data_IF_856995129308
#
_entry.id   IF_856995129308
#
_cell.length_a   1.000
_cell.length_b   1.000
_cell.length_c   1.000
_cell.angle_alpha   90.00
_cell.angle_beta   90.00
_cell.angle_gamma   90.00
#
_symmetry.space_group_name_H-M   'P 1'
#
loop_
_entity.id
_entity.type
_entity.pdbx_description
1 polymer ?
#
# COMPACT_ATOMS: atom_id res chain seq x y z
N UNK A 1 -23.41 7.68 8.99
CA UNK A 1 -24.06 6.47 8.95
C UNK A 1 -24.62 5.87 7.86
N UNK A 2 -24.70 4.56 7.65
CA UNK A 2 -25.41 4.04 6.46
C UNK A 2 -25.76 2.57 7.38
N UNK A 3 -27.48 3.15 7.11
CA UNK A 3 -28.34 2.45 7.50
C UNK A 3 -28.48 0.41 7.00
N UNK A 4 -28.03 0.91 5.27
CA UNK A 4 -28.53 -0.22 5.40
C UNK A 4 -27.55 -0.61 3.73
N UNK A 5 -27.68 -1.74 3.00
CA UNK A 5 -26.93 -1.90 1.86
C UNK A 5 -26.95 -1.17 0.73
N UNK A 6 -28.37 -0.48 0.21
CA UNK A 6 -28.89 0.08 -0.67
C UNK A 6 -27.76 1.61 -0.58
N UNK A 7 -27.75 2.33 0.81
CA UNK A 7 -27.18 3.45 1.06
C UNK A 7 -25.96 3.52 0.70
N UNK A 8 -24.88 2.22 0.99
CA UNK A 8 -23.66 1.64 0.86
C UNK A 8 -23.39 2.12 -0.78
N UNK A 9 -24.39 1.03 -1.47
CA UNK A 9 -24.19 1.20 -2.87
C UNK A 9 -24.73 2.38 -3.71
N UNK A 10 -25.83 3.18 -2.79
CA UNK A 10 -25.87 4.41 -3.48
C UNK A 10 -24.28 5.12 -3.60
N UNK A 11 -23.74 5.01 -2.18
CA UNK A 11 -22.66 6.14 -1.74
C UNK A 11 -21.35 6.03 -3.02
N UNK A 12 -21.02 4.16 -3.11
CA UNK A 12 -20.32 3.71 -3.74
C UNK A 12 -20.63 4.06 -5.06
N UNK A 13 -21.84 4.42 -5.84
CA UNK A 13 -22.20 4.53 -7.03
C UNK A 13 -21.70 5.95 -7.29
N UNK A 14 -21.41 6.87 -6.38
CA UNK A 14 -21.24 8.19 -6.23
C UNK A 14 -19.55 8.62 -6.41
N UNK A 15 -19.31 7.91 -6.19
CA UNK A 15 -17.40 7.10 -6.09
C UNK A 15 -16.97 6.99 -7.10
N UNK A 16 -17.91 5.57 -7.86
CA UNK A 16 -17.32 5.11 -9.03
C UNK A 16 -17.49 6.48 -10.07
N UNK A 17 -18.99 6.70 -10.04
CA UNK A 17 -19.24 7.23 -11.33
C UNK A 17 -19.66 8.86 -10.84
N UNK A 18 -18.57 9.75 -10.46
CA UNK A 18 -19.04 10.93 -10.30
C UNK A 18 -19.75 11.68 -11.18
N UNK A 19 -19.52 11.72 -12.56
CA UNK A 19 -20.05 12.38 -13.66
C UNK A 19 -21.28 11.46 -14.57
N UNK A 20 -21.62 10.67 -13.58
CA UNK A 20 -22.43 9.50 -14.44
C UNK A 20 -22.39 8.26 -14.42
N UNK A 21 -22.95 7.51 -14.90
CA UNK A 21 -22.75 6.30 -15.35
C UNK A 21 -21.92 6.05 -16.59
N UNK A 22 -20.69 5.08 -16.37
CA UNK A 22 -20.38 4.32 -17.50
C UNK A 22 -20.11 2.99 -17.81
N UNK A 23 -20.66 2.75 -18.78
CA UNK A 23 -20.66 1.85 -19.25
C UNK A 23 -19.78 0.82 -19.26
N UNK A 24 -19.05 -0.41 -18.46
CA UNK A 24 -17.83 -1.05 -18.80
C UNK A 24 -17.26 -1.46 -20.06
N UNK A 25 -18.64 -1.88 -20.58
CA UNK A 25 -18.61 -2.60 -21.61
C UNK A 25 -18.26 -1.61 -22.94
N UNK A 26 -18.88 -1.09 -23.16
CA UNK A 26 -19.16 -0.02 -24.63
C UNK A 26 -18.80 1.75 -24.26
N UNK A 27 -18.43 1.89 -22.84
CA UNK A 27 -17.67 3.08 -22.50
C UNK A 27 -18.30 4.67 -22.63
N UNK A 28 -19.86 4.44 -23.09
CA UNK A 28 -20.80 5.44 -23.43
C UNK A 28 -21.20 5.74 -21.71
N UNK A 29 -21.56 7.29 -21.75
CA UNK A 29 -21.56 7.61 -20.71
C UNK A 29 -23.71 7.79 -20.68
N UNK A 30 -24.42 7.09 -20.00
CA UNK A 30 -25.54 7.12 -19.84
C UNK A 30 -26.01 7.16 -18.59
N UNK A 31 -27.28 7.18 -18.13
CA UNK A 31 -28.47 7.25 -17.44
C UNK A 31 -28.90 5.51 -17.59
N UNK A 32 -28.01 4.40 -16.48
CA UNK A 32 -28.46 3.32 -16.97
C UNK A 32 -30.28 2.84 -16.45
N UNK A 33 -30.84 2.53 -16.69
CA UNK A 33 -31.96 1.52 -16.23
C UNK A 33 -31.70 0.77 -14.70
N UNK A 34 -32.72 0.77 -14.04
CA UNK A 34 -32.49 0.23 -12.59
C UNK A 34 -33.55 -1.47 -12.84
N UNK A 35 -32.26 -2.17 -12.33
CA UNK A 35 -33.40 -3.66 -12.23
C UNK A 35 -33.12 -3.90 -10.81
N UNK A 36 -34.26 -4.80 -10.84
CA UNK A 36 -33.84 -5.65 -9.22
C UNK A 36 -33.20 -6.25 -8.46
N UNK A 37 -32.50 -6.25 -7.77
CA UNK A 37 -30.94 -6.55 -6.75
C UNK A 37 -30.05 -5.53 -7.05
N UNK A 38 -30.48 -3.84 -7.60
CA UNK A 38 -28.80 -3.23 -7.56
C UNK A 38 -28.25 -3.17 -8.92
N UNK A 39 -29.03 -4.21 -10.05
CA UNK A 39 -28.34 -3.89 -11.58
C UNK A 39 -29.06 -2.76 -12.22
N UNK A 40 -27.63 -2.54 -12.60
CA UNK A 40 -27.80 -1.19 -13.60
C UNK A 40 -27.54 -1.83 -15.21
N UNK A 41 -28.41 -1.60 -16.41
CA UNK A 41 -28.07 -1.82 -17.72
C UNK A 41 -28.16 -0.77 -18.30
N UNK A 42 -27.22 -0.78 -18.99
CA UNK A 42 -26.80 0.12 -20.31
C UNK A 42 -27.72 0.11 -21.33
N UNK A 43 -28.45 1.13 -21.34
CA UNK A 43 -29.22 1.56 -22.38
C UNK A 43 -28.79 1.15 -24.62
N UNK A 44 -27.81 1.50 -24.26
CA UNK A 44 -26.89 1.39 -25.14
C UNK A 44 -26.66 -0.25 -26.06
N UNK A 45 -26.02 -0.57 -25.07
CA UNK A 45 -25.44 -1.85 -25.57
C UNK A 45 -25.98 -3.13 -24.36
N UNK A 46 -27.09 -2.81 -23.41
CA UNK A 46 -28.20 -3.90 -22.87
C UNK A 46 -27.00 -4.65 -21.84
N UNK A 47 -25.78 -4.46 -21.55
CA UNK A 47 -24.87 -4.80 -20.64
C UNK A 47 -25.29 -4.47 -19.32
N UNK A 48 -25.12 -5.84 -18.27
CA UNK A 48 -25.87 -5.20 -16.60
C UNK A 48 -24.19 -5.39 -16.16
N UNK A 49 -24.77 -4.76 -15.31
CA UNK A 49 -23.55 -4.39 -14.30
C UNK A 49 -24.02 -4.17 -12.87
N UNK A 50 -23.19 -4.22 -12.30
CA UNK A 50 -23.25 -3.62 -10.51
C UNK A 50 -22.10 -3.00 -10.28
N UNK A 51 -22.95 -2.10 -8.97
CA UNK A 51 -21.65 -1.12 -8.34
C UNK A 51 -20.04 -2.04 -8.06
N UNK A 52 -20.55 -2.69 -7.54
CA UNK A 52 -19.42 -3.79 -7.09
C UNK A 52 -18.55 -4.44 -8.32
N UNK A 53 -19.07 -5.04 -9.51
CA UNK A 53 -18.57 -5.83 -10.39
C UNK A 53 -17.26 -4.95 -10.96
N UNK A 54 -16.15 -5.69 -11.32
CA UNK A 54 -15.30 -5.12 -11.55
C UNK A 54 -14.13 -4.59 -10.68
N UNK A 55 -14.59 -3.85 -9.54
CA UNK A 55 -14.17 -3.67 -8.37
C UNK A 55 -13.55 -4.74 -6.82
N UNK A 56 -12.66 -4.02 -5.94
CA UNK A 56 -12.11 -5.37 -4.84
C UNK A 56 -13.21 -6.09 -4.60
N UNK A 57 -14.47 -5.72 -4.35
CA UNK A 57 -15.93 -6.07 -3.99
C UNK A 57 -16.59 -7.01 -4.72
N UNK A 58 -15.89 -7.21 -5.84
CA UNK A 58 -16.23 -8.09 -6.98
C UNK A 58 -17.10 -9.29 -6.39
N UNK A 59 -18.20 -9.78 -7.04
CA UNK A 59 -18.65 -11.21 -6.04
C UNK A 59 -18.41 -11.23 -4.84
N UNK A 60 -18.38 -10.55 -3.96
CA UNK A 60 -18.55 -10.53 -2.57
C UNK A 60 -20.33 -11.05 -2.62
N UNK A 61 -20.51 -11.73 -0.97
CA UNK A 61 -21.43 -12.35 -0.66
C UNK A 61 -21.56 -11.54 0.67
N UNK A 62 -20.54 -11.08 1.36
CA UNK A 62 -20.63 -10.09 2.66
C UNK A 62 -21.83 -8.93 2.09
N UNK A 63 -22.45 -8.56 3.28
CA UNK A 63 -23.37 -7.18 2.93
C UNK A 63 -21.99 -6.20 2.95
N UNK A 64 -22.85 -5.12 2.18
CA UNK A 64 -21.50 -3.60 1.90
C UNK A 64 -21.53 -2.98 3.20
N UNK A 65 -22.72 -3.15 4.22
CA UNK A 65 -22.77 -2.12 5.64
C UNK A 65 -21.45 -3.00 6.66
N UNK A 66 -21.40 -4.64 6.50
CA UNK A 66 -20.29 -5.03 6.68
C UNK A 66 -19.28 -4.45 6.26
N UNK A 67 -18.79 -4.11 4.84
CA UNK A 67 -17.66 -3.66 3.83
C UNK A 67 -17.03 -2.41 4.93
N UNK A 68 -18.05 -1.82 4.83
CA UNK A 68 -17.91 0.09 5.12
C UNK A 68 -17.54 0.04 6.89
N UNK A 69 -18.33 -1.28 7.24
CA UNK A 69 -17.74 -0.85 8.99
C UNK A 69 -16.34 -1.72 8.79
N UNK A 70 -16.27 -2.16 8.13
CA UNK A 70 -14.15 -3.24 8.34
C UNK A 70 -13.71 -2.25 7.52
N UNK A 71 -14.27 -0.82 6.78
CA UNK A 71 -13.04 -0.06 5.86
C UNK A 71 -13.14 1.14 7.45
N UNK A 72 -14.52 1.99 8.05
CA UNK A 72 -14.03 2.49 8.54
C UNK A 72 -13.15 1.88 10.50
N UNK A 73 -13.47 1.08 10.64
CA UNK A 73 -12.19 0.43 11.43
C UNK A 73 -11.10 0.78 10.80
N UNK A 74 -10.50 0.20 9.73
CA UNK A 74 -9.53 -0.10 9.20
C UNK A 74 -9.02 1.69 9.21
N UNK A 75 -9.13 2.42 8.73
CA UNK A 75 -8.86 3.90 8.66
C UNK A 75 -8.82 4.72 9.95
N UNK A 76 -9.74 4.14 11.19
CA UNK A 76 -9.46 4.83 12.23
C UNK A 76 -8.77 4.45 13.40
N UNK A 77 -8.60 2.76 12.96
CA UNK A 77 -7.47 2.33 14.06
C UNK A 77 -6.23 3.01 14.46
N UNK A 78 -5.98 3.34 14.94
CA UNK A 78 -4.63 4.17 15.04
C UNK A 78 -2.93 3.39 15.20
N UNK A 79 -3.53 2.02 15.37
CA UNK A 79 -2.30 1.34 15.19
C UNK A 79 -2.32 -0.03 14.78
N UNK A 80 -3.73 -0.09 13.77
CA UNK A 80 -3.59 -0.71 12.65
C UNK A 80 -4.82 -1.93 12.90
N UNK A 81 -4.79 -2.47 12.29
CA UNK A 81 -6.19 -3.40 12.63
C UNK A 81 -6.05 -5.26 12.25
N UNK A 82 -5.54 -6.25 13.31
CA UNK A 82 -5.58 -7.78 12.82
C UNK A 82 -6.87 -8.48 12.75
N UNK A 83 -6.73 -9.08 11.47
CA UNK A 83 -7.67 -9.99 11.17
C UNK A 83 -9.02 -10.65 12.10
N UNK A 84 -8.16 -10.87 13.43
CA UNK A 84 -8.62 -11.28 14.61
C UNK A 84 -9.66 -10.05 15.21
N UNK A 85 -8.97 -9.15 15.45
CA UNK A 85 -9.99 -8.39 15.89
C UNK A 85 -11.01 -7.95 15.04
N UNK A 86 -10.79 -8.07 13.99
CA UNK A 86 -11.88 -7.70 12.57
C UNK A 86 -12.72 -8.82 12.81
N UNK A 87 -12.34 -10.15 12.82
CA UNK A 87 -13.30 -11.18 12.98
C UNK A 87 -14.18 -10.74 14.46
N UNK A 88 -13.68 -10.34 15.60
CA UNK A 88 -14.89 -10.11 16.70
C UNK A 88 -15.63 -9.23 16.47
N UNK A 89 -14.74 -7.86 16.28
CA UNK A 89 -16.12 -6.53 16.20
C UNK A 89 -17.08 -6.91 15.05
N UNK A 90 -17.05 -7.42 14.01
CA UNK A 90 -17.71 -7.78 13.14
C UNK A 90 -18.74 -8.98 12.77
N UNK A 91 -19.00 -9.51 13.89
CA UNK A 91 -18.93 -11.08 14.40
C UNK A 91 -19.00 -12.09 12.81
N UNK A 92 -18.01 -11.60 12.45
CA UNK A 92 -17.88 -12.86 10.69
C UNK A 92 -16.48 -14.16 11.22
N UNK A 93 -16.58 -14.60 10.28
CA UNK A 93 -15.37 -15.70 10.32
C UNK A 93 -13.83 -14.92 10.11
N UNK A 94 -13.13 -15.68 10.74
CA UNK A 94 -11.32 -15.27 10.48
C UNK A 94 -11.03 -15.21 9.01
N UNK A 95 -11.37 -16.24 8.58
CA UNK A 95 -11.49 -16.02 6.69
C UNK A 95 -12.02 -14.82 6.03
N UNK A 96 -13.42 -14.03 6.45
CA UNK A 96 -13.61 -13.55 5.65
C UNK A 96 -13.25 -11.89 6.13
N UNK A 97 -12.67 -11.93 7.89
CA UNK A 97 -12.26 -10.58 8.23
C UNK A 97 -10.74 -10.41 7.13
N UNK A 98 -9.92 -11.40 7.32
CA UNK A 98 -8.44 -11.50 6.49
C UNK A 98 -8.76 -10.89 5.41
N UNK A 99 -9.85 -11.81 4.57
CA UNK A 99 -10.15 -11.32 2.65
C UNK A 99 -10.07 -10.06 3.06
N UNK A 100 -11.37 -9.71 3.95
CA UNK A 100 -11.34 -7.98 3.65
C UNK A 100 -9.98 -7.18 3.90
N UNK A 101 -9.45 -7.22 5.06
CA UNK A 101 -8.58 -6.60 5.27
C UNK A 101 -7.40 -6.69 3.72
N UNK A 102 -7.06 -7.88 3.38
CA UNK A 102 -6.72 -8.10 2.20
C UNK A 102 -6.42 -7.27 0.54
N UNK A 103 -7.77 -7.07 0.45
CA UNK A 103 -8.78 -6.65 -0.71
C UNK A 103 -8.55 -5.39 -0.49
N UNK A 104 -8.49 -4.45 1.07
CA UNK A 104 -8.56 -3.46 0.91
C UNK A 104 -7.08 -2.51 1.44
N UNK A 105 -6.14 -3.49 1.71
CA UNK A 105 -4.52 -3.72 1.36
C UNK A 105 -4.19 -2.91 0.06
N UNK A 106 -4.69 -3.98 -0.75
CA UNK A 106 -4.75 -4.03 -2.53
C UNK A 106 -5.00 -2.57 -3.19
N UNK A 107 -6.33 -2.34 -2.52
CA UNK A 107 -6.81 -0.66 -2.51
C UNK A 107 -6.22 0.30 -2.25
N UNK A 108 -5.54 0.30 -1.43
CA UNK A 108 -4.47 1.44 -0.36
C UNK A 108 -3.02 2.18 -1.47
N UNK A 109 -2.90 1.17 -2.23
CA UNK A 109 -2.13 1.43 -3.61
C UNK A 109 -2.73 2.00 -5.09
N UNK A 110 -2.48 2.96 -5.42
CA UNK A 110 -2.90 3.53 -6.37
C UNK A 110 -2.12 3.64 -7.86
N UNK A 111 -2.19 3.15 -8.98
CA UNK A 111 -1.34 2.48 -9.76
C UNK A 111 -0.86 4.10 -10.55
N UNK A 112 -1.26 5.38 -9.99
CA UNK A 112 -0.67 6.28 -10.36
C UNK A 112 -0.27 7.02 -8.97
N UNK A 113 0.23 6.83 -8.09
CA UNK A 113 0.78 7.25 -6.98
C UNK A 113 2.15 8.05 -7.67
N UNK A 114 2.13 9.14 -6.67
CA UNK A 114 3.24 10.30 -7.19
C UNK A 114 4.21 9.51 -6.68
N UNK A 115 6.18 9.73 -7.39
CA UNK A 115 6.65 9.71 -6.86
C UNK A 115 7.48 10.25 -5.89
N UNK A 116 8.03 10.15 -5.30
CA UNK A 116 8.99 10.89 -3.91
C UNK A 116 9.96 11.69 -4.72
N UNK A 117 10.10 13.20 -4.31
CA UNK A 117 10.66 14.23 -4.79
C UNK A 117 12.01 15.19 -4.11
N UNK A 118 12.69 15.87 -4.42
CA UNK A 118 13.69 16.65 -3.65
C UNK A 118 14.52 15.81 -2.77
N UNK A 119 15.11 15.41 -1.58
CA UNK A 119 15.56 14.84 -0.60
C UNK A 119 15.36 14.07 -0.45
N UNK A 120 14.99 12.65 -0.84
CA UNK A 120 15.14 11.31 -0.43
C UNK A 120 16.33 10.68 0.19
N UNK A 121 15.94 10.17 1.82
CA UNK A 121 16.67 8.98 2.37
C UNK A 121 16.18 8.07 2.39
N UNK A 122 17.17 7.18 1.46
CA UNK A 122 17.15 5.44 1.48
C UNK A 122 17.84 4.34 2.01
N UNK A 123 17.21 3.46 2.59
CA UNK A 123 18.14 2.34 3.59
C UNK A 123 17.48 1.15 4.00
N UNK A 124 17.88 0.01 3.70
CA UNK A 124 17.19 -1.42 4.27
C UNK A 124 16.68 -1.60 5.43
N UNK A 125 16.13 -2.78 5.87
CA UNK A 125 15.77 -2.62 7.04
C UNK A 125 15.18 -4.13 7.40
N UNK A 126 15.85 -5.06 7.79
CA UNK A 126 15.61 -5.95 8.31
C UNK A 126 13.70 -6.48 9.45
N UNK A 127 12.99 -6.92 8.79
CA UNK A 127 11.65 -7.31 9.54
C UNK A 127 11.45 -9.06 9.60
N UNK A 128 10.66 -9.43 10.38
CA UNK A 128 10.51 -10.32 10.94
C UNK A 128 10.49 -10.76 12.23
N UNK A 129 10.01 -12.14 13.67
CA UNK A 129 10.04 -12.57 14.33
C UNK A 129 11.31 -13.19 14.77
N UNK A 130 11.44 -13.01 16.41
CA UNK A 130 13.19 -13.71 16.36
C UNK A 130 12.91 -15.23 16.30
N UNK A 131 13.83 -16.27 15.56
CA UNK A 131 13.84 -17.65 15.13
C UNK A 131 14.45 -17.88 16.61
N UNK A 132 13.96 -18.73 17.49
CA UNK A 132 14.80 -18.89 18.30
C UNK A 132 16.07 -20.15 17.77
N UNK A 133 17.51 -19.85 18.44
CA UNK A 133 18.78 -20.21 17.54
C UNK A 133 19.24 -19.99 16.37
N UNK A 134 18.61 -18.52 15.71
CA UNK A 134 18.48 -18.67 14.07
C UNK A 134 19.91 -17.38 14.49
N UNK A 135 20.53 -17.10 13.22
CA UNK A 135 21.66 -16.23 12.93
C UNK A 135 21.27 -14.88 13.03
N UNK A 136 22.26 -13.86 13.98
CA UNK A 136 21.67 -12.83 13.21
C UNK A 136 22.12 -11.83 11.87
N UNK A 137 21.42 -11.15 11.85
CA UNK A 137 22.04 -9.67 10.75
C UNK A 137 21.18 -10.48 9.41
N UNK A 138 21.95 -10.08 8.52
CA UNK A 138 21.47 -10.42 6.99
C UNK A 138 21.11 -12.05 6.63
N UNK A 139 22.18 -12.97 7.37
CA UNK A 139 21.75 -14.04 7.73
C UNK A 139 20.80 -14.73 8.63
N UNK A 140 19.95 -14.13 9.34
CA UNK A 140 18.35 -14.81 9.47
C UNK A 140 17.44 -15.07 8.54
N UNK A 141 16.69 -15.76 8.81
CA UNK A 141 15.49 -15.76 7.64
C UNK A 141 14.25 -14.82 7.71
N UNK A 142 15.10 -13.62 7.70
CA UNK A 142 14.07 -12.23 8.13
C UNK A 142 13.84 -11.58 6.27
N UNK A 143 13.09 -11.33 6.49
CA UNK A 143 12.67 -10.49 5.21
C UNK A 143 13.41 -8.86 4.98
N UNK A 144 13.83 -8.46 4.23
CA UNK A 144 14.64 -7.31 3.51
C UNK A 144 13.71 -6.20 3.16
N UNK A 145 13.23 -5.06 3.80
CA UNK A 145 12.65 -4.26 3.47
C UNK A 145 13.57 -2.86 3.07
N UNK A 146 12.77 -2.43 1.59
CA UNK A 146 13.75 -1.23 1.27
C UNK A 146 13.13 -0.24 1.67
N UNK A 147 13.23 0.74 2.42
CA UNK A 147 12.61 2.15 2.32
C UNK A 147 13.04 3.29 1.88
N UNK A 148 12.33 4.25 1.35
CA UNK A 148 12.83 5.60 0.95
C UNK A 148 11.73 6.35 1.77
N UNK A 149 12.25 7.76 1.93
CA UNK A 149 11.91 8.57 2.87
C UNK A 149 11.83 9.75 2.56
N UNK A 150 11.15 11.02 1.73
CA UNK A 150 10.94 12.53 1.75
C UNK A 150 11.75 12.92 3.08
N UNK A 151 12.64 14.04 2.86
CA UNK A 151 13.34 14.95 3.70
C UNK A 151 12.61 15.93 3.69
N UNK A 152 12.05 16.82 4.53
CA UNK A 152 11.48 18.40 4.53
C UNK A 152 12.33 19.23 5.08
N UNK A 153 12.53 19.95 4.63
CA UNK A 153 13.25 21.14 5.01
C UNK A 153 12.35 22.40 6.04
N UNK A 154 12.69 23.07 6.94
CA UNK A 154 13.92 22.74 8.02
C UNK A 154 13.81 21.09 8.47
N UNK A 155 12.85 20.78 9.02
CA UNK A 155 12.76 19.45 9.74
C UNK A 155 11.66 18.61 9.19
N UNK A 156 11.53 17.25 9.43
CA UNK A 156 10.75 16.54 9.56
C UNK A 156 10.77 15.90 8.42
N UNK A 157 9.40 14.81 7.81
CA UNK A 157 9.50 13.84 7.08
C UNK A 157 8.23 13.89 5.94
N UNK A 158 8.24 13.59 4.77
CA UNK A 158 7.29 13.87 3.90
C UNK A 158 6.31 12.16 3.65
N UNK A 159 6.67 12.04 2.54
CA UNK A 159 5.65 10.39 2.17
C UNK A 159 7.10 9.19 2.38
N UNK A 160 6.61 8.24 2.15
CA UNK A 160 7.45 6.81 2.35
C UNK A 160 6.88 6.27 1.45
N UNK A 161 7.68 5.07 0.40
CA UNK A 161 7.54 3.88 -0.12
C UNK A 161 8.21 3.05 0.52
N UNK A 162 7.91 2.23 0.53
CA UNK A 162 8.46 0.88 0.89
C UNK A 162 8.70 -0.82 0.32
N UNK A 163 9.25 -1.57 -0.45
CA UNK A 163 9.36 -2.83 -0.53
C UNK A 163 10.00 -3.72 -0.27
N UNK A 164 9.11 -5.08 -0.38
CA UNK A 164 9.81 -6.29 0.06
C UNK A 164 10.78 -6.70 -1.13
N UNK A 165 12.22 -6.69 -0.44
CA UNK A 165 12.86 -7.22 -1.61
C UNK A 165 14.08 -8.12 -1.15
N UNK A 166 14.74 -10.03 -2.46
CA UNK A 166 15.14 -10.46 -1.90
C UNK A 166 16.29 -10.56 -1.17
N UNK A 167 17.33 -9.43 -1.60
CA UNK A 167 18.45 -8.98 -1.22
C UNK A 167 18.55 -7.69 -1.44
N UNK A 168 19.85 -7.07 -0.84
CA UNK A 168 20.12 -5.57 -0.50
C UNK A 168 21.06 -5.43 -1.77
N UNK A 169 21.49 -6.21 -2.98
CA UNK A 169 21.56 -5.27 -4.04
C UNK A 169 21.58 -4.33 -4.93
N UNK A 170 22.26 -4.34 -6.22
CA UNK A 170 22.03 -3.37 -6.63
C UNK A 170 21.23 -3.87 -7.71
N UNK A 171 21.09 -4.36 -7.61
CA UNK A 171 19.73 -5.34 -8.88
C UNK A 171 18.35 -4.95 -8.37
N UNK A 172 18.67 -5.29 -7.22
CA UNK A 172 16.65 -4.86 -6.40
C UNK A 172 16.98 -3.24 -5.64
N UNK A 173 17.98 -2.74 -5.42
CA UNK A 173 17.69 -1.39 -4.82
C UNK A 173 17.64 -0.28 -6.05
N UNK A 174 18.65 -0.55 -6.83
CA UNK A 174 18.38 0.66 -8.12
C UNK A 174 17.23 0.51 -8.62
N UNK A 175 16.17 -0.21 -9.23
CA UNK A 175 15.10 -0.52 -9.45
C UNK A 175 14.23 -0.07 -8.15
N UNK A 176 14.43 -0.39 -7.33
CA UNK A 176 13.41 0.52 -6.16
C UNK A 176 13.55 1.70 -6.25
N UNK A 177 14.20 2.03 -6.04
CA UNK A 177 14.97 3.54 -6.43
C UNK A 177 14.01 4.58 -7.17
N UNK A 178 14.33 3.89 -8.31
CA UNK A 178 13.49 4.80 -9.94
C UNK A 178 11.99 4.40 -10.08
N UNK A 179 11.52 3.07 -9.56
CA UNK A 179 10.33 3.20 -9.56
C UNK A 179 8.99 4.10 -8.80
N UNK A 180 10.18 4.77 -7.31
CA UNK A 180 9.37 5.34 -6.53
C UNK A 180 10.07 6.56 -6.23
N UNK A 181 11.00 7.15 -6.97
CA UNK A 181 11.88 8.25 -6.82
C UNK A 181 11.67 9.02 -7.95
N UNK A 182 11.52 9.97 -8.04
CA UNK A 182 11.63 11.18 -9.45
C UNK A 182 13.48 11.34 -10.54
N UNK A 183 13.51 10.83 -11.31
CA UNK A 183 14.65 11.68 -12.24
C UNK A 183 15.20 12.76 -11.18
N UNK A 184 16.32 13.22 -11.28
CA UNK A 184 17.06 14.38 -10.43
C UNK A 184 16.66 14.52 -9.19
N UNK A 185 16.17 13.66 -8.39
CA UNK A 185 16.24 13.83 -7.07
C UNK A 185 17.71 13.91 -6.16
N UNK A 186 18.10 13.73 -4.68
CA UNK A 186 18.77 13.38 -4.42
C UNK A 186 18.80 12.60 -3.53
N UNK A 187 19.74 11.73 -3.13
CA UNK A 187 19.50 10.25 -2.91
C UNK A 187 20.33 10.41 -1.64
N UNK A 188 19.94 10.17 -0.56
CA UNK A 188 21.03 9.99 0.59
C UNK A 188 20.96 8.77 1.29
N UNK A 189 22.24 7.83 1.10
CA UNK A 189 22.17 6.59 1.19
C UNK A 189 23.48 6.51 2.98
N UNK A 190 23.91 5.32 3.01
CA UNK A 190 24.60 5.15 4.45
C UNK A 190 25.78 4.81 3.71
N UNK A 191 25.80 4.69 2.50
CA UNK A 191 27.29 4.36 1.27
C UNK A 191 27.16 3.50 1.61
N UNK A 192 26.46 1.99 1.52
CA UNK A 192 26.48 0.60 1.11
C UNK A 192 26.36 0.42 -0.82
N UNK A 193 27.58 -0.43 -0.96
CA UNK A 193 27.77 -0.81 -2.38
C UNK A 193 26.27 -0.79 -3.75
N UNK A 194 25.43 -1.30 -3.03
CA UNK A 194 24.26 -1.72 -3.62
C UNK A 194 23.31 -0.72 -4.37
N UNK A 195 23.69 0.50 -4.04
CA UNK A 195 23.35 2.27 -4.45
C UNK A 195 24.54 2.59 -5.26
N UNK A 196 25.74 2.37 -5.82
CA UNK A 196 26.57 3.05 -6.72
C UNK A 196 26.28 3.20 -7.97
N UNK A 197 25.25 2.45 -8.48
CA UNK A 197 25.15 2.77 -9.94
C UNK A 197 23.66 4.10 -9.56
N UNK A 198 23.31 4.60 -8.77
CA UNK A 198 22.49 5.36 -9.43
C UNK A 198 22.40 6.89 -9.99
N UNK A 199 24.00 6.95 -10.15
CA UNK A 199 23.87 8.25 -10.85
C UNK A 199 23.80 8.03 -12.47
N UNK A 200 23.93 6.43 -12.75
CA UNK A 200 23.83 6.63 -14.06
C UNK A 200 22.00 6.08 -14.20
N UNK A 201 21.25 6.55 -13.38
CA UNK A 201 20.12 6.63 -13.90
C UNK A 201 19.79 8.27 -12.95
N UNK A 202 20.35 9.25 -13.78
CA UNK A 202 19.92 10.55 -13.07
C UNK A 202 19.82 11.15 -11.49
N UNK A 203 20.23 10.08 -10.87
CA UNK A 203 20.33 10.70 -9.33
C UNK A 203 21.18 11.19 -9.09
N UNK A 204 21.23 12.47 -7.96
CA UNK A 204 22.26 12.82 -7.36
C UNK A 204 22.70 12.02 -6.13
N UNK A 205 23.71 11.33 -5.85
CA UNK A 205 23.68 10.17 -4.72
C UNK A 205 24.89 11.06 -4.16
N UNK A 206 24.31 11.39 -2.86
CA UNK A 206 24.84 11.61 -1.91
C UNK A 206 25.13 10.26 -0.61
N UNK A 207 26.37 10.29 -0.63
CA UNK A 207 26.86 8.71 0.48
C UNK A 207 27.23 9.60 1.86
N UNK A 208 26.53 9.11 3.23
CA UNK A 208 27.21 9.38 4.20
C UNK A 208 27.34 8.10 5.01
N UNK A 209 28.78 7.94 5.32
CA UNK A 209 29.90 7.17 5.67
C UNK A 209 30.13 6.94 6.74
N UNK A 210 29.11 6.02 7.68
CA UNK A 210 28.66 6.22 8.98
C UNK A 210 30.19 5.62 9.87
N UNK A 211 31.29 5.15 9.38
CA UNK A 211 32.32 4.92 10.11
C UNK A 211 33.27 5.83 10.01
N UNK A 212 33.31 6.69 9.54
CA UNK A 212 34.25 8.01 8.98
C UNK A 212 33.64 9.27 10.08
N UNK A 213 32.15 9.13 9.87
CA UNK A 213 31.67 10.26 10.77
C UNK A 213 31.41 10.68 12.47
N UNK A 214 31.87 9.43 13.07
CA UNK A 214 31.82 8.83 14.36
C UNK A 214 30.43 8.94 15.43
N UNK A 215 29.46 9.70 13.73
CA UNK A 215 28.10 10.02 14.36
C UNK A 215 27.38 8.17 14.00
N UNK A 216 26.34 8.03 15.63
CA UNK A 216 25.41 7.16 15.01
C UNK A 216 24.40 6.95 13.57
N UNK A 217 24.09 6.01 13.06
CA UNK A 217 23.41 6.04 11.77
C UNK A 217 22.06 6.92 12.10
N UNK A 218 21.21 6.73 13.33
CA UNK A 218 19.86 7.54 13.45
C UNK A 218 20.25 8.92 13.10
N UNK A 219 21.55 9.81 13.38
CA UNK A 219 21.39 11.02 13.58
C UNK A 219 22.26 11.75 11.73
N UNK A 220 22.74 10.53 11.14
CA UNK A 220 22.74 11.13 9.81
C UNK A 220 21.80 10.87 8.91
N UNK A 221 20.69 9.82 8.90
CA UNK A 221 19.05 9.48 8.46
C UNK A 221 18.32 9.36 9.18
N UNK A 222 17.70 10.14 9.69
CA UNK A 222 16.98 10.36 10.78
C UNK A 222 15.87 9.99 10.30
N UNK A 223 15.29 10.02 9.00
CA UNK A 223 13.83 10.01 8.30
C UNK A 223 13.45 8.51 8.12
N UNK A 224 14.36 7.59 7.49
CA UNK A 224 14.72 6.30 7.31
C UNK A 224 14.70 5.60 8.40
N UNK A 225 15.55 6.16 9.41
CA UNK A 225 15.54 4.73 10.23
C UNK A 225 13.98 5.14 11.60
N UNK A 226 13.52 6.20 11.87
CA UNK A 226 12.67 6.37 12.38
C UNK A 226 11.35 5.94 12.07
N UNK A 227 11.35 6.01 10.49
CA UNK A 227 10.23 5.52 9.47
C UNK A 227 10.82 3.65 9.61
N UNK A 228 11.37 2.88 9.79
CA UNK A 228 12.04 1.55 9.88
C UNK A 228 11.63 1.45 11.32
N UNK A 229 12.01 2.08 12.54
CA UNK A 229 11.47 1.90 13.88
C UNK A 229 9.52 1.62 14.28
N UNK A 230 9.12 2.89 13.61
CA UNK A 230 7.84 2.42 13.78
C UNK A 230 7.16 1.24 12.97
N UNK A 231 7.62 0.79 11.74
CA UNK A 231 7.66 -0.03 10.92
C UNK A 231 7.19 -1.15 11.96
N UNK A 232 8.76 -1.75 12.46
CA UNK A 232 8.65 -2.78 13.33
C UNK A 232 7.99 -2.73 14.20
N UNK A 233 7.73 -1.59 15.13
CA UNK A 233 6.96 -1.31 16.72
C UNK A 233 5.54 -1.80 15.96
N UNK A 234 4.77 -1.43 14.37
CA UNK A 234 3.74 -1.23 14.35
C UNK A 234 3.26 -3.08 13.83
N UNK A 235 4.22 -3.97 13.13
CA UNK A 235 4.55 -5.09 12.67
C UNK A 235 3.97 -6.04 14.32
N UNK A 236 4.96 -5.80 15.31
CA UNK A 236 5.09 -6.58 16.12
C UNK A 236 3.69 -5.92 17.22
N UNK A 237 3.37 -4.50 16.96
CA UNK A 237 1.81 -4.55 17.97
C UNK A 237 0.54 -4.95 17.43
N UNK A 238 0.44 -4.78 16.03
CA UNK A 238 -0.81 -5.15 15.15
C UNK A 238 -0.48 -7.12 14.70
N UNK A 239 0.39 -7.52 14.17
CA UNK A 239 0.62 -8.71 13.96
C UNK A 239 1.73 -9.67 14.72
N UNK A 240 1.82 -9.39 16.01
CA UNK A 240 2.73 -9.92 16.81
C UNK A 240 4.18 -10.46 16.33
N UNK A 241 4.98 -9.85 15.42
CA UNK A 241 5.87 -10.31 14.70
C UNK A 241 6.00 -11.43 13.82
N UNK A 242 4.67 -12.32 13.62
CA UNK A 242 4.64 -13.06 12.71
C UNK A 242 4.15 -12.41 11.15
N UNK A 243 4.93 -12.60 9.98
CA UNK A 243 5.35 -12.51 8.85
C UNK A 243 5.21 -13.35 7.83
N UNK A 244 4.42 -13.57 7.40
CA UNK A 244 4.95 -14.40 6.44
C UNK A 244 5.29 -13.92 4.84
N UNK A 245 6.22 -13.79 4.30
CA UNK A 245 6.91 -13.31 3.29
C UNK A 245 6.08 -12.77 2.30
N UNK A 246 4.88 -13.61 1.45
CA UNK A 246 4.08 -13.81 0.53
C UNK A 246 3.33 -12.48 1.11
N UNK A 247 2.80 -12.07 2.23
CA UNK A 247 1.62 -11.26 2.91
C UNK A 247 2.74 -9.99 3.15
N UNK A 248 3.83 -9.77 3.12
CA UNK A 248 4.60 -8.79 3.87
C UNK A 248 4.14 -7.37 3.15
N UNK A 249 4.23 -7.52 1.67
CA UNK A 249 4.30 -6.69 0.62
C UNK A 249 3.03 -5.76 0.80
N UNK A 250 1.85 -6.11 1.01
CA UNK A 250 0.74 -6.20 1.47
C UNK A 250 0.62 -5.11 3.21
N UNK A 251 1.18 -5.68 3.97
CA UNK A 251 1.59 -4.83 5.40
C UNK A 251 2.36 -3.79 4.86
N UNK A 252 3.12 -3.84 4.64
CA UNK A 252 4.02 -2.54 4.09
C UNK A 252 2.88 -1.43 3.25
N UNK A 253 2.39 -2.01 2.18
CA UNK A 253 1.58 -0.85 1.38
C UNK A 253 0.41 -0.48 2.48
N UNK A 254 -0.17 -0.69 3.59
CA UNK A 254 -1.46 -0.47 4.59
C UNK A 254 -0.39 0.47 5.43
N UNK A 255 0.35 0.59 5.61
CA UNK A 255 2.05 0.69 6.91
C UNK A 255 1.91 2.56 5.54
N UNK A 256 2.05 2.43 4.63
CA UNK A 256 2.42 3.47 4.02
C UNK A 256 1.35 4.04 3.77
N UNK A 257 0.42 3.93 3.34
CA UNK A 257 -0.64 4.92 3.51
C UNK A 257 -1.20 5.04 4.60
N UNK A 258 -1.14 4.85 5.53
CA UNK A 258 -1.46 5.00 6.80
C UNK A 258 -0.72 6.64 7.49
N UNK A 259 0.71 6.22 7.06
CA UNK A 259 2.02 7.07 7.31
C UNK A 259 1.79 8.00 6.42
N UNK A 260 1.64 7.95 5.31
CA UNK A 260 1.70 9.43 4.38
C UNK A 260 0.51 10.07 4.73
N UNK A 261 -0.44 9.55 5.42
CA UNK A 261 -1.84 10.34 5.60
C UNK A 261 -1.76 10.65 7.35
N UNK A 262 -0.95 10.33 8.04
CA UNK A 262 -0.65 10.23 9.36
C UNK A 262 -1.16 12.13 10.14
N UNK A 263 -1.03 13.05 9.14
CA UNK A 263 -1.49 14.22 9.07
C UNK A 263 -2.56 14.72 8.98
N UNK A 264 -3.35 13.66 8.67
CA UNK A 264 -5.18 14.12 8.59
C UNK A 264 -5.54 14.23 9.47
N UNK A 265 -6.22 15.17 9.72
CA UNK A 265 -7.10 15.54 10.70
C UNK A 265 -8.26 14.83 10.65
N UNK A 266 -9.13 14.37 9.47
CA UNK A 266 -10.47 14.01 9.19
C UNK A 266 -10.66 12.56 8.84
N UNK A 267 -11.12 11.74 9.98
CA UNK A 267 -10.92 10.48 9.76
C UNK A 267 -12.09 9.57 8.81
N UNK A 268 -13.58 10.55 8.60
CA UNK A 268 -13.59 10.27 7.44
C UNK A 268 -13.43 10.81 6.20
N UNK A 269 -12.38 11.91 5.90
CA UNK A 269 -12.05 11.84 4.62
C UNK A 269 -10.61 10.44 4.35
N UNK A 270 -10.45 9.91 5.18
CA UNK A 270 -9.30 8.52 5.12
C UNK A 270 -10.44 7.47 4.50
N UNK A 271 -11.95 7.45 5.17
CA UNK A 271 -12.78 6.45 5.07
C UNK A 271 -13.31 6.76 3.34
N UNK A 272 -13.32 7.68 3.42
CA UNK A 272 -13.78 8.14 2.05
C UNK A 272 -12.99 7.82 0.79
N UNK A 273 -11.69 7.92 0.91
CA UNK A 273 -10.04 7.76 0.44
C UNK A 273 -10.26 6.43 0.05
N UNK A 274 -10.25 5.74 1.32
CA UNK A 274 -9.92 4.28 0.82
C UNK A 274 -11.14 3.56 0.06
N UNK A 275 -12.66 4.03 0.07
CA UNK A 275 -13.76 3.26 -0.57
C UNK A 275 -13.19 3.92 -2.01
N UNK A 276 -13.44 5.18 -2.26
CA UNK A 276 -13.00 6.10 -3.72
C UNK A 276 -11.40 4.69 -4.37
N UNK A 277 -10.68 4.26 -3.76
CA UNK A 277 -9.74 3.52 -4.52
C UNK A 277 -10.28 1.92 -4.49
N UNK A 278 -11.44 1.77 -3.47
CA UNK A 278 -11.79 0.23 -3.50
C UNK A 278 -12.37 0.02 -4.84
N UNK A 279 -13.09 1.48 -5.16
CA UNK A 279 -14.77 0.97 -6.51
C UNK A 279 -13.46 1.33 -7.97
N UNK A 280 -12.16 1.82 -7.62
CA UNK A 280 -10.88 2.11 -8.67
C UNK A 280 -10.21 1.02 -9.10
N UNK A 281 -10.07 0.05 -7.48
CA UNK A 281 -9.05 -1.30 -7.94
C UNK A 281 -10.03 -2.12 -8.18
N UNK A 282 -9.13 -2.96 -9.44
CA UNK A 282 -9.77 -4.16 -10.41
C UNK A 282 -9.86 -5.84 -9.14
N UNK A 283 -10.90 -6.33 -9.68
CA UNK A 283 -10.76 -7.43 -8.63
C UNK A 283 -9.54 -8.27 -8.18
N UNK A 284 -9.75 -8.84 -6.89
CA UNK A 284 -8.59 -9.15 -6.29
C UNK A 284 -9.33 -10.62 -5.95
N UNK A 285 -8.33 -12.18 -6.12
CA UNK A 285 -8.49 -13.23 -6.35
C UNK A 285 -8.38 -13.49 -4.96
N UNK A 286 -8.66 -14.67 -4.44
CA UNK A 286 -8.17 -15.45 -3.47
C UNK A 286 -6.59 -16.39 -3.70
N UNK A 287 -6.71 -16.67 -4.90
CA UNK A 287 -4.87 -17.08 -5.39
C UNK A 287 -4.25 -15.93 -5.11
N UNK A 288 -4.69 -15.04 -5.71
CA UNK A 288 -3.82 -13.75 -5.54
C UNK A 288 -3.57 -13.06 -4.04
N UNK A 289 -4.79 -13.07 -3.61
CA UNK A 289 -4.38 -13.01 -1.75
C UNK A 289 -3.18 -13.87 -1.03
N UNK A 290 -3.56 -15.24 -1.55
CA UNK A 290 -2.46 -16.56 -0.70
C UNK A 290 -1.37 -16.42 -1.32
N UNK A 291 -1.40 -16.16 -2.51
CA UNK A 291 0.13 -16.48 -3.31
C UNK A 291 0.86 -15.26 -3.56
N UNK A 292 0.60 -14.02 -3.09
CA UNK A 292 0.67 -12.84 -3.00
C UNK A 292 0.12 -11.92 -4.10
N UNK A 293 0.23 -11.06 -4.21
CA UNK A 293 -0.54 -9.94 -5.10
C UNK A 293 0.36 -9.46 -5.98
N UNK A 294 0.51 -9.07 -7.54
CA UNK A 294 1.37 -8.45 -8.20
C UNK A 294 1.64 -7.04 -7.94
N UNK A 295 2.28 -6.44 -7.38
CA UNK A 295 1.55 -5.11 -7.39
C UNK A 295 2.35 -4.56 -8.28
N UNK A 296 1.29 -3.50 -8.83
CA UNK A 296 1.71 -2.39 -10.19
C UNK A 296 3.07 -1.96 -9.74
N UNK A 297 4.01 -1.75 -11.00
CA UNK A 297 5.09 -0.71 -10.80
C UNK A 297 4.81 0.31 -11.74
N UNK A 298 5.70 1.34 -11.56
CA UNK A 298 5.56 2.33 -11.77
C UNK A 298 6.30 2.74 -13.30
N UNK A 299 7.24 1.59 -13.55
CA UNK A 299 8.07 1.52 -14.74
C UNK A 299 8.29 -0.02 -14.89
N UNK A 300 8.51 -0.30 -16.13
CA UNK A 300 8.73 -1.73 -16.90
C UNK A 300 10.61 -0.86 -17.03
N UNK A 301 11.47 -1.54 -16.37
CA UNK A 301 12.80 -1.36 -16.81
C UNK A 301 13.21 -2.02 -18.27
N UNK A 302 12.88 -0.97 -19.06
CA UNK A 302 14.02 -1.85 -20.09
C UNK A 302 15.64 -2.38 -20.07
N UNK A 303 15.16 -3.83 -20.39
CA UNK A 303 16.97 -3.82 -20.60
C UNK A 303 17.62 -3.02 -21.37
N UNK A 304 18.52 -2.93 -20.76
CA UNK A 304 19.67 -2.24 -21.29
C UNK A 304 20.15 -2.30 -22.66
N UNK A 305 19.82 -0.98 -23.59
CA UNK A 305 20.83 -1.51 -25.05
C UNK A 305 21.48 -1.35 -24.46
N UNK A 306 22.30 -3.27 -25.16
CA UNK A 306 24.14 -3.03 -25.25
C UNK A 306 24.55 -2.16 -25.85
#
# INVERSE_FOLDING_TARGET
MFPDDNSCANYLKQLRWPNGFVCPVCQMTTTPWRQTRGRLVCPSCRHQSSVIAGTILDKTRTPLTTWFEAGWHVTTAKNGLSAKTLEHTLGTSYRVAWTMLQRYRVSMVRAEREQLSGNVEVDETLVGGVEKGGKRGRGASKCIVAIAAEVKEPKGFGRVRMRHIPDASGINLVPFVCDVVVPGAVILTDGWGGYNDLPDYEYKHKKTVLSSSGNPAHVSMPGVHRVASLLKRWILGTHQGSIVPAHLQSYLEEFTFRFNRRTSRSRGLLFRRLLEQAVATGPVTEADITHGYNWPRFRQFGTRRS
#
